data_IF_697810041265
#
_entry.id   IF_697810041265
#
_cell.length_a   1.000
_cell.length_b   1.000
_cell.length_c   1.000
_cell.angle_alpha   90.00
_cell.angle_beta   90.00
_cell.angle_gamma   90.00
#
_symmetry.space_group_name_H-M   'P 1'
#
loop_
_entity.id
_entity.type
_entity.pdbx_description
1 polymer ?
#
# COMPACT_ATOMS: atom_id res chain seq x y z
N UNK A 1 -11.71 55.09 12.17
CA UNK A 1 -12.29 54.15 12.86
C UNK A 1 -13.00 53.30 11.62
N UNK A 2 -14.57 53.54 11.05
CA UNK A 2 -15.35 52.62 10.57
C UNK A 2 -13.98 51.44 9.40
N UNK A 3 -13.57 52.70 8.57
CA UNK A 3 -12.23 52.01 7.59
C UNK A 3 -11.41 50.57 7.99
N UNK A 4 -11.64 50.66 9.17
CA UNK A 4 -10.51 49.82 9.96
C UNK A 4 -11.15 49.03 10.23
N UNK A 5 -11.98 49.03 10.35
CA UNK A 5 -13.11 47.95 11.08
C UNK A 5 -13.33 47.01 9.83
N UNK A 6 -13.71 47.50 9.02
CA UNK A 6 -14.48 47.19 7.30
C UNK A 6 -12.74 46.17 7.09
N UNK A 7 -11.37 46.47 7.34
CA UNK A 7 -10.30 45.81 6.73
C UNK A 7 -10.04 44.97 7.56
N UNK A 8 -10.46 44.52 8.94
CA UNK A 8 -10.30 43.81 10.29
C UNK A 8 -11.74 42.82 9.31
N UNK A 9 -12.61 43.30 9.14
CA UNK A 9 -13.69 42.44 8.82
C UNK A 9 -13.19 41.32 7.68
N UNK A 10 -12.61 42.33 7.13
CA UNK A 10 -12.34 41.44 5.03
C UNK A 10 -11.50 40.45 5.73
N UNK A 11 -10.57 40.79 6.50
CA UNK A 11 -9.21 39.81 6.80
C UNK A 11 -9.68 38.99 7.64
N UNK A 12 -11.12 38.83 8.59
CA UNK A 12 -10.84 37.51 9.21
C UNK A 12 -11.68 36.82 8.65
N UNK A 13 -13.23 37.03 7.46
CA UNK A 13 -13.67 36.47 6.57
C UNK A 13 -13.12 35.54 5.61
N UNK A 14 -11.48 36.01 5.20
CA UNK A 14 -11.14 35.59 4.45
C UNK A 14 -10.80 34.51 4.66
N UNK A 15 -9.90 34.40 6.12
CA UNK A 15 -9.15 33.10 7.17
C UNK A 15 -10.61 32.54 7.33
N UNK A 16 -11.22 32.62 7.91
CA UNK A 16 -12.86 31.77 8.00
C UNK A 16 -12.85 31.05 6.61
N UNK A 17 -12.85 31.23 5.24
CA UNK A 17 -13.14 30.66 4.26
C UNK A 17 -12.16 29.69 4.09
N UNK A 18 -10.57 30.10 4.30
CA UNK A 18 -9.61 29.39 3.87
C UNK A 18 -9.33 28.36 4.70
N UNK A 19 -9.50 28.64 6.37
CA UNK A 19 -9.47 27.78 7.37
C UNK A 19 -10.77 26.50 7.03
N UNK A 20 -11.95 26.84 5.93
CA UNK A 20 -13.14 25.69 6.56
C UNK A 20 -12.38 24.92 5.20
N UNK A 21 -12.08 25.79 3.68
CA UNK A 21 -11.63 25.02 2.77
C UNK A 21 -9.99 24.19 2.88
N UNK A 22 -9.36 24.87 3.89
CA UNK A 22 -8.36 23.91 4.31
C UNK A 22 -8.48 22.47 4.75
N UNK A 23 -9.66 22.60 5.56
CA UNK A 23 -10.41 21.57 6.65
C UNK A 23 -11.12 20.49 5.45
N UNK A 24 -11.82 21.01 4.65
CA UNK A 24 -12.33 19.85 3.72
C UNK A 24 -11.08 19.55 2.90
N UNK A 25 -10.32 20.02 2.02
CA UNK A 25 -9.53 19.59 1.33
C UNK A 25 -8.06 18.40 2.00
N UNK A 26 -7.98 18.79 3.76
CA UNK A 26 -7.85 17.56 4.32
C UNK A 26 -8.65 16.40 4.72
N UNK A 27 -9.74 16.67 5.02
CA UNK A 27 -10.99 15.70 5.05
C UNK A 27 -11.15 14.85 3.77
N UNK A 28 -11.16 15.39 2.41
CA UNK A 28 -10.96 14.84 1.31
C UNK A 28 -10.05 14.14 0.83
N UNK A 29 -9.10 14.34 1.48
CA UNK A 29 -7.33 13.62 1.37
C UNK A 29 -7.52 11.86 2.18
N UNK A 30 -7.95 12.11 3.35
CA UNK A 30 -8.16 10.92 4.17
C UNK A 30 -9.09 10.08 3.79
N UNK A 31 -10.13 10.71 3.07
CA UNK A 31 -11.16 10.03 3.02
C UNK A 31 -10.74 9.04 2.48
N UNK A 32 -10.10 9.37 0.85
CA UNK A 32 -8.89 9.00 -0.01
C UNK A 32 -8.53 7.47 0.05
N UNK A 33 -7.63 7.79 1.26
CA UNK A 33 -6.47 7.17 1.90
C UNK A 33 -7.73 5.93 2.59
N UNK A 34 -8.33 6.52 3.25
CA UNK A 34 -9.53 5.57 4.12
C UNK A 34 -10.05 3.94 3.15
N UNK A 35 -9.69 4.56 2.30
CA UNK A 35 -9.86 3.44 1.20
C UNK A 35 -9.27 2.20 0.83
N UNK A 36 -9.40 1.15 0.32
CA UNK A 36 -8.84 -0.22 0.54
C UNK A 36 -7.57 0.42 0.16
N UNK A 37 -6.32 -0.14 1.30
CA UNK A 37 -5.19 0.14 0.95
C UNK A 37 -4.64 -0.50 -0.13
N UNK A 38 -5.02 -1.54 -0.40
CA UNK A 38 -4.51 -2.50 -1.88
C UNK A 38 -5.17 -1.25 -3.38
N UNK A 39 -5.54 -0.33 -2.83
CA UNK A 39 -5.49 0.57 -4.18
C UNK A 39 -4.54 1.82 -4.43
N UNK A 40 -3.77 1.70 -3.18
CA UNK A 40 -2.35 2.41 -3.68
C UNK A 40 -1.15 1.09 -3.81
N UNK A 41 -0.95 0.35 -3.28
CA UNK A 41 -0.56 -0.92 -4.02
C UNK A 41 0.32 -0.87 -5.03
N UNK A 42 1.44 -0.56 -5.47
CA UNK A 42 2.42 -0.49 -6.91
C UNK A 42 3.07 -1.72 -6.87
N UNK A 43 2.84 -2.67 -7.97
CA UNK A 43 3.90 -3.74 -7.96
C UNK A 43 5.22 -2.96 -8.78
N UNK A 44 6.28 -2.76 -8.56
CA UNK A 44 7.67 -2.48 -9.24
C UNK A 44 8.48 -3.54 -9.59
N UNK A 45 8.36 -4.06 -11.64
CA UNK A 45 8.85 -5.18 -11.90
C UNK A 45 10.45 -4.56 -12.04
N UNK A 46 11.27 -5.23 -11.79
CA UNK A 46 12.64 -4.53 -13.08
C UNK A 46 13.38 -6.10 -13.56
N UNK A 47 14.19 -6.08 -14.58
CA UNK A 47 14.31 -7.16 -15.17
C UNK A 47 15.57 -7.37 -14.75
N UNK A 48 15.34 -8.89 -14.18
CA UNK A 48 16.52 -9.72 -13.70
C UNK A 48 16.80 -10.99 -14.76
N UNK A 49 18.53 -11.23 -14.87
CA UNK A 49 18.77 -12.49 -15.44
C UNK A 49 18.49 -13.70 -14.70
N UNK A 50 17.22 -14.82 -15.05
CA UNK A 50 17.13 -16.13 -14.30
C UNK A 50 18.38 -16.67 -14.84
N UNK A 51 18.73 -16.97 -13.75
CA UNK A 51 19.98 -18.51 -13.60
C UNK A 51 19.29 -20.11 -13.72
N UNK A 52 19.22 -20.69 -14.23
CA UNK A 52 18.27 -21.80 -14.55
C UNK A 52 19.75 -22.88 -14.54
N UNK A 53 20.07 -23.23 -13.29
CA UNK A 53 21.04 -24.41 -12.95
C UNK A 53 19.93 -25.41 -12.67
N UNK A 54 20.57 -26.75 -13.46
CA UNK A 54 19.53 -27.74 -12.90
C UNK A 54 19.76 -28.37 -12.08
N UNK A 55 20.87 -28.50 -11.67
CA UNK A 55 21.12 -29.63 -10.03
C UNK A 55 20.52 -28.88 -8.84
N UNK A 56 20.51 -27.30 -9.02
CA UNK A 56 19.81 -26.32 -7.86
C UNK A 56 17.78 -26.78 -8.51
N UNK A 57 17.86 -26.99 -8.90
CA UNK A 57 16.10 -27.23 -9.75
C UNK A 57 15.75 -28.79 -9.06
N UNK A 58 16.92 -29.36 -9.34
CA UNK A 58 16.63 -30.70 -8.48
C UNK A 58 16.57 -30.82 -7.29
N UNK A 59 17.31 -30.29 -6.47
CA UNK A 59 17.07 -30.20 -5.41
C UNK A 59 16.49 -29.64 -4.81
N UNK A 60 16.05 -28.42 -5.46
CA UNK A 60 14.98 -27.69 -4.41
C UNK A 60 13.02 -28.37 -5.06
N UNK A 61 13.11 -29.53 -6.02
CA UNK A 61 12.52 -29.83 -6.26
C UNK A 61 12.08 -31.72 -4.90
N UNK A 62 13.75 -31.74 -4.24
CA UNK A 62 13.53 -33.31 -3.72
C UNK A 62 12.33 -32.84 -2.30
N UNK A 63 11.94 -34.25 -1.76
CA UNK A 63 10.74 -34.38 -0.50
C UNK A 63 11.38 -33.84 -0.02
N UNK A 64 12.55 -34.05 0.74
CA UNK A 64 13.08 -33.12 2.02
C UNK A 64 12.65 -31.52 1.90
N UNK A 65 12.41 -30.79 0.89
CA UNK A 65 12.13 -29.54 0.83
C UNK A 65 11.03 -29.05 0.07
N UNK A 66 10.18 -29.97 0.07
CA UNK A 66 8.67 -30.14 -0.69
C UNK A 66 7.59 -30.59 1.17
N UNK A 67 6.40 -29.80 1.20
CA UNK A 67 5.76 -29.93 1.97
C UNK A 67 4.21 -29.86 1.60
N UNK A 68 3.15 -30.72 1.80
CA UNK A 68 1.62 -30.14 1.86
C UNK A 68 1.39 -28.65 2.07
N UNK A 69 0.71 -27.94 1.00
CA UNK A 69 0.00 -26.88 1.56
C UNK A 69 -0.81 -27.09 2.87
N UNK A 70 -1.28 -26.29 3.85
CA UNK A 70 -2.06 -26.69 4.90
C UNK A 70 -3.77 -26.62 4.19
N UNK A 71 -3.89 -25.61 2.71
CA UNK A 71 -5.37 -25.53 2.85
C UNK A 71 -5.61 -26.44 1.40
N UNK A 72 -4.78 -27.43 1.01
CA UNK A 72 -5.05 -28.64 -0.21
C UNK A 72 -3.40 -29.17 -0.02
N UNK A 73 -3.87 -30.42 0.08
CA UNK A 73 -2.83 -31.70 0.67
C UNK A 73 -2.13 -31.69 -0.75
N UNK A 74 -2.99 -31.85 -1.88
CA UNK A 74 -2.31 -32.56 -3.18
C UNK A 74 -1.65 -30.86 -3.92
N UNK A 75 -1.41 -29.97 -3.18
CA UNK A 75 -0.66 -28.72 -3.60
C UNK A 75 1.10 -28.98 -2.75
N UNK A 76 2.06 -29.24 -3.32
CA UNK A 76 2.98 -28.90 -2.85
C UNK A 76 3.35 -27.62 -2.99
N UNK A 77 4.11 -27.44 -1.82
CA UNK A 77 4.99 -25.78 -1.73
C UNK A 77 6.16 -26.16 -1.42
N UNK A 78 7.31 -25.39 -1.85
CA UNK A 78 8.38 -25.56 -1.09
C UNK A 78 8.40 -25.07 0.26
N UNK A 79 9.08 -25.47 1.65
CA UNK A 79 9.07 -25.38 2.81
C UNK A 79 9.65 -23.85 2.94
N UNK A 80 10.25 -23.30 2.18
CA UNK A 80 10.70 -21.76 2.15
C UNK A 80 9.67 -21.00 1.45
N UNK A 81 8.58 -21.30 0.72
CA UNK A 81 7.11 -20.59 0.17
C UNK A 81 6.58 -20.26 1.47
N UNK A 82 6.61 -18.69 1.19
CA UNK A 82 5.80 -17.74 2.48
C UNK A 82 4.89 -18.58 2.82
N UNK A 83 4.05 -19.08 1.79
CA UNK A 83 2.91 -19.41 2.36
C UNK A 83 2.90 -20.78 3.38
N UNK A 84 4.03 -21.08 3.86
CA UNK A 84 4.32 -22.37 4.90
C UNK A 84 4.35 -21.46 6.29
N UNK A 85 4.18 -20.37 6.31
CA UNK A 85 3.96 -19.72 7.43
C UNK A 85 2.87 -18.82 7.84
N UNK A 86 1.38 -19.09 6.57
CA UNK A 86 -0.06 -18.71 7.16
C UNK A 86 -0.69 -19.21 7.27
#
# INVERSE_FOLDING_TARGET
MWHEARKHERKLRGMMVDYKKRAERRREYYEKIKKDPAQFLQVHGRACKVHLDSAVALAAESPVNMMPWQGDTNNMIDRFDVRAHL
#
